data_IF_410833151290
#
_entry.id   IF_410833151290
#
_cell.length_a   1.000
_cell.length_b   1.000
_cell.length_c   1.000
_cell.angle_alpha   90.00
_cell.angle_beta   90.00
_cell.angle_gamma   90.00
#
_symmetry.space_group_name_H-M   'P 1'
#
loop_
_entity.id
_entity.type
_entity.pdbx_description
1 polymer ?
#
# COMPACT_ATOMS: atom_id res chain seq x y z
N UNK A 1 -9.35 20.14 10.56
CA UNK A 1 -8.63 19.23 9.62
C UNK A 1 -8.76 17.90 10.78
N UNK A 2 -9.44 16.64 10.05
CA UNK A 2 -9.64 15.48 11.11
C UNK A 2 -8.50 14.49 10.22
N UNK A 3 -7.66 13.86 11.46
CA UNK A 3 -6.81 13.23 10.83
C UNK A 3 -7.48 11.62 10.67
N UNK A 4 -7.36 11.24 9.40
CA UNK A 4 -8.35 10.06 8.96
C UNK A 4 -7.39 8.86 8.91
N UNK A 5 -5.88 9.39 9.14
CA UNK A 5 -5.29 7.96 9.32
C UNK A 5 -5.20 7.25 10.54
N UNK A 6 -5.84 7.38 11.53
CA UNK A 6 -6.07 7.03 12.90
C UNK A 6 -7.46 5.72 12.52
N UNK A 7 -8.31 5.46 11.19
CA UNK A 7 -9.73 5.55 11.28
C UNK A 7 -9.07 4.54 10.40
N UNK A 8 -7.86 3.56 10.22
CA UNK A 8 -7.47 2.89 9.09
C UNK A 8 -5.86 2.38 9.90
N UNK A 9 -5.93 0.82 9.83
CA UNK A 9 -4.58 0.22 9.91
C UNK A 9 -4.12 -0.38 8.75
N UNK A 10 -3.18 0.23 7.85
CA UNK A 10 -2.28 -0.68 6.75
C UNK A 10 -1.13 -1.37 7.06
N UNK A 11 -1.24 -2.74 6.42
CA UNK A 11 -0.13 -3.78 6.68
C UNK A 11 0.37 -4.43 5.36
N UNK A 12 1.38 -4.40 5.09
CA UNK A 12 2.03 -5.07 4.22
C UNK A 12 2.24 -7.16 4.70
N UNK A 13 1.24 -7.79 3.43
CA UNK A 13 1.50 -8.60 4.02
C UNK A 13 2.88 -9.27 3.63
N UNK A 14 3.63 -9.29 2.66
CA UNK A 14 4.70 -9.99 2.53
C UNK A 14 6.13 -8.61 1.99
N UNK A 15 7.31 -8.90 2.27
CA UNK A 15 8.35 -7.84 2.59
C UNK A 15 9.16 -8.28 1.34
N UNK A 16 9.50 -9.45 0.99
CA UNK A 16 10.04 -10.14 -0.18
C UNK A 16 9.09 -10.51 -1.20
N UNK A 17 9.86 -9.72 -2.20
CA UNK A 17 9.09 -10.42 -3.49
C UNK A 17 9.57 -10.79 -4.67
N UNK A 18 9.68 -12.09 -4.88
CA UNK A 18 9.82 -12.85 -6.45
C UNK A 18 9.68 -12.75 -7.70
N UNK A 19 10.36 -12.51 -8.57
CA UNK A 19 9.95 -12.58 -10.05
C UNK A 19 8.86 -13.23 -10.51
N UNK A 20 8.84 -14.75 -10.18
CA UNK A 20 7.80 -15.46 -10.22
C UNK A 20 6.35 -15.03 -9.76
N UNK A 21 6.39 -14.16 -8.22
CA UNK A 21 5.63 -13.69 -7.71
C UNK A 21 5.48 -12.26 -7.58
N UNK A 22 5.50 -10.94 -8.67
CA UNK A 22 6.00 -9.80 -8.67
C UNK A 22 4.83 -8.49 -8.30
N UNK A 23 4.19 -9.18 -7.22
CA UNK A 23 3.33 -8.49 -6.49
C UNK A 23 2.91 -8.40 -4.91
N UNK A 24 2.80 -7.38 -5.02
CA UNK A 24 2.43 -6.61 -3.09
C UNK A 24 1.16 -6.42 -2.88
N UNK A 25 1.07 -7.55 -1.73
CA UNK A 25 -0.35 -7.51 -1.48
C UNK A 25 -0.60 -6.30 0.32
N UNK A 26 -1.22 -5.62 -0.12
CA UNK A 26 -1.34 -4.71 1.50
C UNK A 26 -2.89 -4.78 1.88
N UNK A 27 -3.19 -5.23 3.41
CA UNK A 27 -4.82 -5.41 3.63
C UNK A 27 -4.87 -4.08 4.66
N UNK A 28 -5.67 -3.58 4.52
CA UNK A 28 -6.46 -2.18 5.23
C UNK A 28 -7.77 -2.44 6.11
N UNK A 29 -7.11 -2.63 7.59
CA UNK A 29 -8.25 -2.33 8.13
C UNK A 29 -9.22 -1.86 8.73
N UNK A 30 -10.53 -0.77 8.90
CA UNK A 30 -11.33 0.00 9.10
C UNK A 30 -11.49 -0.14 10.19
N UNK A 31 -11.09 0.88 10.87
CA UNK A 31 -11.82 0.46 12.88
C UNK A 31 -13.10 0.50 13.08
N UNK A 32 -13.77 -0.15 13.24
CA UNK A 32 -15.24 -0.60 13.59
C UNK A 32 -15.76 0.96 14.49
N UNK A 33 -14.99 1.11 14.84
CA UNK A 33 -15.19 2.08 16.13
C UNK A 33 -15.80 3.48 15.04
N UNK A 34 -15.08 3.99 14.89
CA UNK A 34 -14.79 4.59 13.63
C UNK A 34 -16.23 5.16 12.50
N UNK A 35 -16.30 4.20 11.84
CA UNK A 35 -17.57 3.94 11.23
C UNK A 35 -19.15 4.08 11.46
N UNK A 36 -19.48 3.60 13.16
CA UNK A 36 -20.66 4.07 13.54
C UNK A 36 -20.94 5.83 13.81
N UNK A 37 -19.69 6.54 14.12
CA UNK A 37 -19.79 7.56 14.27
C UNK A 37 -19.49 8.64 13.04
N UNK A 38 -18.79 8.07 12.03
CA UNK A 38 -18.53 9.08 11.00
C UNK A 38 -19.24 9.09 9.58
N UNK A 39 -19.62 7.99 9.15
CA UNK A 39 -20.67 7.69 7.97
C UNK A 39 -20.14 8.08 6.93
N UNK A 40 -18.49 8.49 6.85
CA UNK A 40 -17.58 8.74 5.57
C UNK A 40 -17.42 7.71 4.71
N UNK A 41 -17.32 8.49 3.20
CA UNK A 41 -16.01 6.96 2.74
C UNK A 41 -14.82 7.45 2.89
N UNK A 42 -14.20 6.50 2.82
CA UNK A 42 -12.42 6.38 3.18
C UNK A 42 -11.91 5.86 2.12
N UNK A 43 -10.64 6.92 1.07
CA UNK A 43 -9.99 5.94 0.18
C UNK A 43 -9.08 5.98 0.75
N UNK A 44 -7.98 4.67 0.41
CA UNK A 44 -6.81 4.71 0.85
C UNK A 44 -6.11 4.69 -0.76
N UNK A 45 -5.06 5.25 -0.34
CA UNK A 45 -4.26 5.52 -1.55
C UNK A 45 -2.59 4.98 -1.13
N UNK A 46 -2.13 3.71 -2.04
CA UNK A 46 -1.30 3.64 -1.80
C UNK A 46 0.23 3.89 -2.76
N UNK A 47 1.49 4.55 -2.83
CA UNK A 47 2.47 4.67 -4.26
C UNK A 47 3.67 3.54 -3.37
N UNK A 48 4.39 2.78 -4.65
CA UNK A 48 4.91 2.28 -4.15
C UNK A 48 5.95 2.65 -4.84
N UNK A 49 7.71 2.99 -4.83
CA UNK A 49 8.23 3.96 -5.19
C UNK A 49 10.04 3.30 -5.03
N UNK A 50 10.39 2.90 -6.80
CA UNK A 50 11.83 1.94 -6.83
C UNK A 50 12.99 3.11 -6.35
N UNK A 51 14.12 2.33 -6.31
CA UNK A 51 15.26 3.36 -6.05
C UNK A 51 15.62 4.21 -7.30
N UNK A 52 15.22 3.94 -8.71
CA UNK A 52 15.33 4.62 -9.76
C UNK A 52 14.10 6.04 -9.65
N UNK A 53 13.13 6.16 -8.62
CA UNK A 53 12.11 7.01 -8.66
C UNK A 53 10.96 6.72 -9.47
N UNK A 54 10.69 5.74 -10.25
CA UNK A 54 9.85 4.90 -10.81
C UNK A 54 8.96 4.48 -9.99
N UNK A 55 7.41 5.05 -10.37
CA UNK A 55 6.12 4.97 -8.97
C UNK A 55 4.91 4.12 -9.44
N UNK A 56 4.35 3.07 -9.07
CA UNK A 56 3.46 2.28 -9.44
C UNK A 56 2.40 2.91 -8.02
N UNK A 57 1.10 3.20 -8.08
CA UNK A 57 -0.23 3.50 -7.34
C UNK A 57 -1.41 3.19 -7.34
N UNK A 58 -1.90 2.41 -6.28
CA UNK A 58 -3.22 1.60 -6.58
C UNK A 58 -4.27 2.29 -4.94
N UNK A 59 -4.96 2.13 -5.04
CA UNK A 59 -6.03 2.55 -4.13
C UNK A 59 -7.23 1.76 -3.95
N UNK A 60 -7.61 1.44 -2.95
CA UNK A 60 -9.30 1.50 -2.06
C UNK A 60 -10.12 2.34 -1.54
N UNK A 61 -11.39 1.91 -1.65
CA UNK A 61 -12.36 2.88 -1.12
C UNK A 61 -13.24 2.05 -0.18
N UNK A 62 -13.78 2.52 1.13
CA UNK A 62 -14.75 1.87 1.86
C UNK A 62 -15.64 2.76 1.64
N UNK A 63 -17.00 2.16 0.87
CA UNK A 63 -18.00 3.26 0.91
C UNK A 63 -19.17 3.47 2.44
N UNK A 64 -20.25 4.44 2.15
CA UNK A 64 -20.45 4.35 3.69
C UNK A 64 -21.27 3.12 4.02
N UNK A 65 -21.85 2.64 2.74
CA UNK A 65 -23.43 1.40 2.72
C UNK A 65 -22.35 0.19 3.08
N UNK A 66 -21.48 0.14 3.22
CA UNK A 66 -20.58 -1.52 3.18
C UNK A 66 -20.47 -1.68 4.44
N UNK A 67 -21.55 -1.89 5.57
CA UNK A 67 -21.07 -1.78 6.71
C UNK A 67 -20.72 -2.95 7.77
N UNK A 68 -20.30 -3.94 6.70
CA UNK A 68 -19.50 -5.72 6.85
C UNK A 68 -18.06 -5.36 5.83
N UNK A 69 -17.94 -4.64 5.18
CA UNK A 69 -16.43 -4.33 4.67
C UNK A 69 -15.68 -3.50 5.55
N UNK A 70 -14.98 -4.54 6.51
CA UNK A 70 -13.86 -3.73 7.24
C UNK A 70 -12.73 -4.02 6.89
N UNK A 71 -12.47 -4.57 5.33
CA UNK A 71 -11.00 -4.62 5.34
C UNK A 71 -10.96 -5.19 3.80
N UNK A 72 -10.18 -4.26 3.12
CA UNK A 72 -9.76 -3.54 1.77
C UNK A 72 -8.69 -4.65 1.09
N UNK A 73 -8.34 -5.58 0.49
CA UNK A 73 -6.66 -5.94 -0.26
C UNK A 73 -6.74 -5.19 -1.70
N UNK A 74 -5.29 -4.36 -1.43
CA UNK A 74 -4.72 -3.59 -2.85
C UNK A 74 -3.78 -5.06 -2.70
N UNK A 75 -3.73 -5.69 -4.13
CA UNK A 75 -3.12 -6.04 -4.87
C UNK A 75 -1.73 -5.18 -6.03
N UNK A 76 -0.91 -5.10 -5.94
CA UNK A 76 -0.08 -3.84 -6.77
C UNK A 76 0.69 -4.83 -7.28
N UNK A 77 0.96 -4.90 -8.56
CA UNK A 77 2.03 -5.67 -9.71
C UNK A 77 3.20 -4.62 -9.71
N UNK A 78 4.08 -5.42 -9.13
CA UNK A 78 5.46 -4.51 -9.19
C UNK A 78 6.02 -4.96 -10.90
N UNK A 79 6.12 -4.26 -11.45
CA UNK A 79 6.84 -4.26 -12.63
C UNK A 79 8.60 -5.15 -12.99
N UNK A 80 8.51 -6.09 -13.81
CA UNK A 80 9.60 -6.77 -13.96
C UNK A 80 11.01 -5.73 -14.21
N UNK A 81 10.39 -4.76 -14.61
CA UNK A 81 11.85 -3.84 -14.85
C UNK A 81 12.54 -3.17 -13.17
N UNK A 82 11.57 -3.44 -12.25
CA UNK A 82 12.30 -3.34 -11.14
C UNK A 82 13.60 -4.24 -10.30
N UNK A 83 13.51 -5.92 -10.85
CA UNK A 83 14.11 -6.60 -10.54
C UNK A 83 15.67 -6.84 -11.14
N UNK A 84 16.67 -5.76 -10.56
CA UNK A 84 18.00 -5.72 -11.25
C UNK A 84 18.38 -7.05 -10.58
N UNK A 85 18.69 -7.62 -11.71
CA UNK A 85 20.06 -8.73 -11.77
C UNK A 85 21.29 -7.82 -11.67
N UNK A 86 21.92 -7.70 -10.16
CA UNK A 86 23.21 -7.69 -10.11
C UNK A 86 24.32 -8.80 -10.60
N UNK A 87 24.58 -8.79 -11.82
CA UNK A 87 25.60 -9.82 -12.57
C UNK A 87 27.16 -10.21 -11.77
N UNK A 88 27.28 -9.13 -10.73
CA UNK A 88 28.60 -9.54 -9.91
C UNK A 88 28.14 -10.29 -8.90
N UNK A 89 27.08 -10.37 -8.01
CA UNK A 89 26.89 -11.00 -7.19
C UNK A 89 25.34 -11.55 -6.86
N UNK A 90 24.89 -12.16 -7.76
CA UNK A 90 23.33 -12.97 -7.77
C UNK A 90 22.62 -12.28 -7.11
N UNK A 91 22.85 -11.50 -6.49
CA UNK A 91 21.40 -10.70 -5.44
C UNK A 91 20.74 -9.76 -6.06
N UNK A 92 19.70 -10.41 -6.44
CA UNK A 92 18.29 -9.38 -6.33
C UNK A 92 18.04 -8.44 -4.99
N UNK A 93 18.64 -7.32 -4.61
CA UNK A 93 17.81 -6.94 -3.79
C UNK A 93 17.95 -5.09 -4.11
N UNK A 94 16.82 -4.72 -4.51
CA UNK A 94 16.70 -3.63 -4.56
C UNK A 94 15.37 -3.27 -3.65
N UNK A 95 15.39 -1.81 -3.25
CA UNK A 95 14.06 -1.95 -1.81
C UNK A 95 13.36 -1.09 -2.68
N UNK A 96 11.76 -1.67 -2.33
CA UNK A 96 10.74 -0.71 -3.01
C UNK A 96 10.40 0.08 -1.77
N UNK A 97 10.17 1.88 -1.71
CA UNK A 97 9.47 2.39 -0.78
C UNK A 97 8.12 2.60 -0.24
N UNK A 98 6.93 2.02 0.02
CA UNK A 98 5.78 2.55 0.09
C UNK A 98 5.44 4.01 1.07
N UNK A 99 4.55 4.56 0.25
CA UNK A 99 3.88 5.65 0.67
C UNK A 99 2.51 5.61 0.47
N UNK A 100 1.63 6.01 1.84
CA UNK A 100 -0.05 5.91 1.81
C UNK A 100 -0.77 7.37 2.29
N UNK A 101 -2.00 7.37 1.90
CA UNK A 101 -2.56 8.78 2.20
C UNK A 101 -4.30 8.34 2.66
N UNK A 102 -4.61 8.63 3.33
CA UNK A 102 -6.50 8.31 3.63
C UNK A 102 -7.04 9.84 3.74
N UNK A 103 -8.17 9.39 2.97
CA UNK A 103 -8.77 11.23 2.76
C UNK A 103 -10.45 10.25 2.37
N UNK A 104 -11.23 11.29 2.45
CA UNK A 104 -12.36 11.16 1.79
C UNK A 104 -12.24 11.21 0.29
N UNK A 105 -11.36 11.28 -0.35
CA UNK A 105 -11.40 11.02 -1.57
C UNK A 105 -9.78 10.66 -1.83
N UNK A 106 -9.44 9.62 -2.94
CA UNK A 106 -8.26 9.14 -3.19
C UNK A 106 -6.85 10.73 -3.27
N UNK A 107 -6.54 10.42 -2.66
CA UNK A 107 -5.41 11.74 -2.34
C UNK A 107 -3.90 11.51 -2.83
N UNK A 108 -3.11 11.70 -3.50
CA UNK A 108 -1.86 11.13 -3.47
C UNK A 108 -1.06 10.63 -2.13
N UNK A 109 -0.48 9.76 -2.04
CA UNK A 109 0.07 8.98 -1.28
C UNK A 109 1.34 10.29 -0.75
N UNK A 110 1.09 10.45 0.97
CA UNK A 110 2.48 11.38 1.42
C UNK A 110 3.05 11.23 2.56
N UNK A 111 2.65 9.90 3.19
CA UNK A 111 2.77 9.48 4.64
C UNK A 111 4.07 8.51 4.41
N UNK A 112 4.99 7.94 5.04
CA UNK A 112 5.97 6.77 4.96
C UNK A 112 4.81 5.38 5.67
N UNK A 113 4.96 4.63 5.29
CA UNK A 113 4.45 3.31 6.42
C UNK A 113 5.35 2.93 7.00
N UNK A 114 5.02 2.23 8.21
CA UNK A 114 6.30 1.96 9.48
C UNK A 114 6.86 0.92 8.63
N UNK A 115 6.06 -0.36 8.07
CA UNK A 115 6.86 -1.21 7.37
C UNK A 115 7.31 -0.81 5.91
N UNK A 116 7.96 -0.07 5.31
CA UNK A 116 7.83 0.74 4.21
C UNK A 116 8.44 0.24 3.37
N UNK A 117 9.69 -0.93 3.35
CA UNK A 117 10.65 -1.59 2.92
C UNK A 117 10.20 -2.96 2.28
N UNK A 118 10.25 -3.25 0.96
CA UNK A 118 9.98 -4.47 0.37
C UNK A 118 11.05 -4.86 -0.63
N UNK A 119 11.61 -6.25 -0.35
CA UNK A 119 13.00 -6.61 -0.81
C UNK A 119 12.64 -7.32 -2.14
N UNK A 120 12.72 -6.78 -3.68
CA UNK A 120 12.65 -7.41 -4.49
C UNK A 120 13.70 -8.18 -4.74
N UNK A 121 13.53 -9.82 -5.40
CA UNK A 121 14.07 -11.00 -5.14
C UNK A 121 14.03 -11.92 -6.63
#
# INVERSE_FOLDING_TARGET
MQNLYCAVAVKVVQSKISIEKPFVDIVVYRDHSWTNTFRKELCISIKFQNINGSTVTNSCMFKEKDTFVNTCLIRQDIPFSWFEVNKKDKKFSNAVKILYSVGNSCLPPQKLLEDNEIFLQ
#
